data_IF_564733152160
#
_entry.id   IF_564733152160
#
_cell.length_a   1.000
_cell.length_b   1.000
_cell.length_c   1.000
_cell.angle_alpha   90.00
_cell.angle_beta   90.00
_cell.angle_gamma   90.00
#
_symmetry.space_group_name_H-M   'P 1'
#
loop_
_entity.id
_entity.type
_entity.pdbx_description
1 polymer ?
#
# COMPACT_ATOMS: atom_id res chain seq x y z
N UNK A 1 -17.86 -8.54 -20.28
CA UNK A 1 -17.87 -6.86 -20.31
C UNK A 1 -18.17 -5.73 -21.06
N UNK A 2 -19.14 -4.68 -21.21
CA UNK A 2 -18.78 -4.03 -22.45
C UNK A 2 -17.54 -3.37 -22.88
N UNK A 3 -17.37 -3.25 -23.70
CA UNK A 3 -16.31 -2.43 -24.50
C UNK A 3 -17.10 -0.91 -24.20
N UNK A 4 -16.22 -0.18 -23.48
CA UNK A 4 -15.92 1.49 -23.82
C UNK A 4 -14.92 1.82 -24.03
N UNK A 5 -15.32 2.55 -25.50
CA UNK A 5 -14.80 3.30 -26.09
C UNK A 5 -13.74 4.45 -25.09
N UNK A 6 -12.33 4.38 -24.91
CA UNK A 6 -11.25 5.00 -24.17
C UNK A 6 -10.78 6.10 -25.06
N UNK A 7 -11.55 7.29 -25.53
CA UNK A 7 -10.22 8.60 -25.94
C UNK A 7 -9.73 8.69 -25.41
N UNK A 8 -8.61 8.62 -25.41
CA UNK A 8 -7.36 9.03 -24.29
C UNK A 8 -6.88 10.45 -25.15
N UNK A 9 -7.53 11.59 -25.11
CA UNK A 9 -7.22 12.80 -25.55
C UNK A 9 -5.29 13.40 -25.15
N UNK A 10 -4.22 13.08 -25.38
CA UNK A 10 -3.00 13.43 -24.59
C UNK A 10 -2.56 14.36 -25.60
N UNK A 11 -3.40 15.82 -25.52
CA UNK A 11 -3.07 17.00 -26.18
C UNK A 11 -1.90 17.22 -25.46
N UNK A 12 -0.68 17.62 -25.54
CA UNK A 12 0.40 18.64 -25.00
C UNK A 12 -0.12 20.19 -25.13
N UNK A 13 -1.00 20.58 -24.53
CA UNK A 13 -0.93 22.59 -24.81
C UNK A 13 0.03 22.71 -23.95
N UNK A 14 0.66 23.79 -24.45
CA UNK A 14 1.93 24.74 -23.61
C UNK A 14 1.18 25.28 -22.89
N UNK A 15 0.90 25.04 -21.41
CA UNK A 15 1.00 26.23 -20.43
C UNK A 15 1.72 26.01 -19.48
N UNK A 16 2.13 26.82 -18.86
CA UNK A 16 3.04 28.01 -18.10
C UNK A 16 1.70 28.50 -17.28
N UNK A 17 1.16 27.33 -16.47
CA UNK A 17 0.70 28.26 -15.34
C UNK A 17 1.44 28.64 -14.42
N UNK A 18 1.08 30.07 -13.75
CA UNK A 18 1.20 30.67 -12.94
C UNK A 18 0.38 29.98 -11.03
N UNK A 19 1.41 29.39 -10.70
CA UNK A 19 0.22 28.46 -9.24
C UNK A 19 0.26 29.71 -8.19
N UNK A 20 -0.99 29.92 -8.42
CA UNK A 20 -1.91 31.31 -7.43
C UNK A 20 -2.52 30.26 -6.57
N UNK A 21 -2.48 30.43 -5.43
CA UNK A 21 -3.45 30.26 -4.51
C UNK A 21 -4.46 28.67 -4.19
N UNK A 22 -3.81 27.60 -4.25
CA UNK A 22 -4.32 26.56 -3.69
C UNK A 22 -4.25 26.64 -2.20
N UNK A 23 -5.33 26.95 -1.25
CA UNK A 23 -5.28 27.01 0.89
C UNK A 23 -3.85 26.33 0.87
N UNK A 24 -3.13 27.20 1.94
CA UNK A 24 -2.30 27.48 2.70
C UNK A 24 -1.41 25.68 3.76
N UNK A 25 -2.52 25.17 3.50
CA UNK A 25 -1.83 23.68 3.95
C UNK A 25 -0.95 22.71 2.85
N UNK A 26 -1.49 22.94 1.90
CA UNK A 26 -0.58 21.79 0.85
C UNK A 26 0.85 22.39 0.29
N UNK A 27 1.72 21.90 1.53
CA UNK A 27 3.29 22.35 0.82
C UNK A 27 3.78 21.74 -0.38
N UNK A 28 4.02 22.43 -1.32
CA UNK A 28 4.97 22.04 -2.57
C UNK A 28 6.08 21.52 -2.37
N UNK A 29 6.94 20.64 -3.08
CA UNK A 29 8.16 20.15 -2.69
C UNK A 29 9.29 21.24 -3.72
N UNK A 30 10.51 21.35 -3.00
CA UNK A 30 11.25 22.25 -3.79
C UNK A 30 11.78 21.33 -4.92
N UNK A 31 11.28 21.38 -6.07
CA UNK A 31 12.16 21.00 -6.93
C UNK A 31 13.69 21.14 -7.77
N UNK A 32 14.78 20.55 -7.96
CA UNK A 32 16.16 21.01 -8.41
C UNK A 32 16.38 20.72 -9.69
N UNK A 33 15.43 19.95 -10.82
CA UNK A 33 15.73 19.73 -12.12
C UNK A 33 14.47 19.46 -13.13
N UNK A 34 13.44 20.06 -13.02
CA UNK A 34 11.92 19.73 -13.31
C UNK A 34 12.15 19.11 -14.81
N UNK A 35 13.02 19.87 -15.62
CA UNK A 35 12.88 19.43 -17.13
C UNK A 35 13.75 18.28 -17.06
N UNK A 36 14.51 17.60 -16.37
CA UNK A 36 15.26 16.39 -16.80
C UNK A 36 14.85 15.24 -15.60
N UNK A 37 14.39 15.90 -14.46
CA UNK A 37 14.05 15.08 -13.48
C UNK A 37 12.84 15.48 -12.52
N UNK A 38 11.44 15.29 -13.79
CA UNK A 38 10.33 15.62 -12.74
C UNK A 38 9.91 15.45 -11.95
N UNK A 39 10.09 14.92 -11.03
CA UNK A 39 9.85 14.54 -9.59
C UNK A 39 11.11 14.68 -9.08
N UNK A 40 12.18 15.18 -9.17
CA UNK A 40 13.07 14.91 -8.25
C UNK A 40 13.77 16.45 -7.33
N UNK A 41 12.98 16.20 -6.02
CA UNK A 41 13.02 17.35 -5.01
C UNK A 41 14.25 16.95 -3.85
N UNK A 42 14.22 18.37 -2.92
CA UNK A 42 14.55 18.14 -1.88
C UNK A 42 14.24 17.21 -1.06
N UNK A 43 14.31 16.66 0.30
CA UNK A 43 13.55 15.44 1.00
C UNK A 43 13.51 16.23 2.02
N UNK A 44 12.64 16.29 3.01
CA UNK A 44 12.33 16.37 4.46
C UNK A 44 12.65 15.36 5.05
N UNK A 45 13.88 16.00 6.23
CA UNK A 45 14.02 15.08 7.15
C UNK A 45 13.20 14.82 8.73
N UNK A 46 11.70 15.32 8.28
CA UNK A 46 11.15 15.16 9.23
C UNK A 46 11.07 13.89 9.77
N UNK A 47 11.72 13.19 10.99
CA UNK A 47 11.07 12.11 11.21
C UNK A 47 9.68 11.96 12.66
N UNK A 48 9.05 11.71 12.12
CA UNK A 48 7.25 11.79 12.96
C UNK A 48 7.03 10.67 13.58
N UNK A 49 7.96 9.53 13.07
CA UNK A 49 7.52 7.79 14.38
C UNK A 49 8.57 7.64 15.04
N UNK A 50 9.63 8.53 15.24
CA UNK A 50 10.39 8.19 16.43
C UNK A 50 9.84 8.56 17.66
N UNK A 51 9.09 9.88 18.02
CA UNK A 51 8.36 9.81 19.62
C UNK A 51 7.45 8.72 19.58
N UNK A 52 6.94 7.74 19.06
CA UNK A 52 6.10 6.46 19.41
C UNK A 52 6.98 5.62 19.75
N UNK A 53 8.23 5.30 19.23
CA UNK A 53 9.19 4.15 19.64
C UNK A 53 9.93 4.24 20.84
N UNK A 54 9.92 3.09 21.30
CA UNK A 54 11.53 2.46 22.08
C UNK A 54 12.57 1.55 21.76
N UNK A 55 12.98 2.35 20.39
CA UNK A 55 14.58 1.73 19.68
C UNK A 55 15.64 0.96 20.15
N UNK A 56 15.80 -0.52 19.81
CA UNK A 56 16.72 -0.92 20.39
C UNK A 56 18.10 -0.04 19.76
N UNK A 57 19.41 -0.71 20.50
CA UNK A 57 20.58 -0.06 19.72
C UNK A 57 20.58 -0.83 18.56
N UNK A 58 20.48 -1.98 17.89
CA UNK A 58 20.14 -2.86 17.06
C UNK A 58 18.85 -2.31 15.62
N UNK A 59 19.56 -1.95 14.50
CA UNK A 59 18.38 -1.82 13.80
C UNK A 59 17.42 -2.74 13.66
N UNK A 60 16.09 -2.20 13.56
CA UNK A 60 14.95 -3.34 13.58
C UNK A 60 15.03 -3.95 11.93
N UNK A 61 14.04 -5.43 12.18
CA UNK A 61 13.86 -5.90 11.34
C UNK A 61 12.37 -5.54 10.67
N UNK A 62 11.76 -5.47 9.49
CA UNK A 62 10.92 -4.44 9.27
C UNK A 62 9.83 -5.81 8.21
N UNK A 63 8.72 -5.87 8.24
CA UNK A 63 8.11 -7.20 8.26
C UNK A 63 7.04 -6.02 7.57
N UNK A 64 6.57 -6.30 6.14
CA UNK A 64 5.77 -5.24 5.16
C UNK A 64 4.25 -6.58 4.89
N UNK A 65 3.28 -6.11 5.57
CA UNK A 65 2.42 -7.49 4.96
C UNK A 65 1.81 -6.91 4.17
N UNK A 66 1.20 -7.16 2.79
CA UNK A 66 0.53 -6.63 2.21
C UNK A 66 -0.77 -7.35 1.83
N UNK A 67 -2.07 -7.65 2.73
CA UNK A 67 -3.04 -8.03 2.15
C UNK A 67 -3.89 -7.79 1.10
N UNK A 68 -4.10 -8.83 -0.06
CA UNK A 68 -4.96 -9.39 -0.87
C UNK A 68 -6.09 -8.35 -1.11
N UNK A 69 -6.79 -7.19 -1.51
CA UNK A 69 -8.17 -6.66 -1.36
C UNK A 69 -8.67 -6.62 0.02
N UNK A 70 -7.60 -6.13 1.17
CA UNK A 70 -8.00 -5.51 2.41
C UNK A 70 -8.61 -4.55 2.70
N UNK A 71 -10.00 -4.64 2.49
CA UNK A 71 -10.63 -2.50 2.03
C UNK A 71 -11.00 -2.12 3.78
N UNK A 72 -10.70 -1.17 4.28
CA UNK A 72 -11.27 -0.65 5.61
C UNK A 72 -12.89 -0.72 5.45
N UNK A 73 -13.59 -0.26 4.51
CA UNK A 73 -15.01 -1.17 4.76
C UNK A 73 -15.33 -1.81 5.22
N UNK A 74 -15.13 -2.83 5.43
CA UNK A 74 -15.26 -4.07 5.94
C UNK A 74 -13.82 -4.71 7.54
N UNK A 75 -12.92 -3.88 7.39
CA UNK A 75 -11.93 -4.00 8.32
C UNK A 75 -11.81 -3.16 9.55
N UNK A 76 -12.02 -3.33 10.66
CA UNK A 76 -11.62 -2.58 11.85
C UNK A 76 -13.25 -2.34 12.84
N UNK A 77 -13.18 -1.42 13.75
CA UNK A 77 -14.54 -1.13 14.65
C UNK A 77 -14.69 0.44 13.60
N UNK A 78 -15.80 0.55 13.30
CA UNK A 78 -16.52 1.36 12.52
C UNK A 78 -16.27 1.34 10.86
N UNK A 79 -15.94 0.05 10.47
CA UNK A 79 -16.53 -0.64 9.09
C UNK A 79 -17.83 -0.47 9.14
N UNK A 80 -18.69 0.16 7.72
CA UNK A 80 -19.91 0.39 7.51
C UNK A 80 -20.43 -0.72 6.86
N UNK A 81 -19.76 -1.98 6.30
CA UNK A 81 -19.38 -3.15 6.26
C UNK A 81 -19.83 -4.18 7.06
N UNK A 82 -19.19 -3.55 8.49
CA UNK A 82 -19.04 -4.39 9.74
C UNK A 82 -17.83 -5.03 9.76
N UNK A 83 -17.36 -4.96 10.74
CA UNK A 83 -15.82 -5.89 10.60
C UNK A 83 -15.89 -7.14 10.78
N UNK A 84 -15.40 -7.52 9.66
CA UNK A 84 -14.96 -9.17 9.54
C UNK A 84 -13.02 -9.55 9.82
N UNK A 85 -12.77 -8.65 9.96
CA UNK A 85 -11.37 -8.88 10.77
C UNK A 85 -11.01 -8.89 12.22
N UNK A 86 -11.62 -9.70 12.94
CA UNK A 86 -11.42 -9.54 14.69
C UNK A 86 -9.84 -9.21 14.97
N UNK A 87 -9.15 -10.03 14.74
CA UNK A 87 -7.64 -9.76 15.28
C UNK A 87 -7.09 -8.71 14.12
N UNK A 88 -7.28 -8.23 13.25
CA UNK A 88 -6.59 -7.11 12.86
C UNK A 88 -7.12 -5.60 14.07
N UNK A 89 -8.35 -5.92 13.88
CA UNK A 89 -9.04 -5.01 14.89
C UNK A 89 -8.85 -4.72 16.52
N UNK A 90 -8.11 -6.25 17.29
CA UNK A 90 -7.53 -6.10 18.37
C UNK A 90 -5.92 -5.84 17.93
N UNK A 91 -5.31 -6.15 16.76
CA UNK A 91 -3.58 -5.42 16.95
C UNK A 91 -4.17 -4.17 16.47
N UNK A 92 -4.89 -3.30 16.23
CA UNK A 92 -5.19 -2.05 15.70
C UNK A 92 -5.00 -1.21 16.58
N UNK A 93 -5.59 -1.91 18.29
CA UNK A 93 -5.58 -1.05 19.57
C UNK A 93 -4.50 -0.89 19.57
N UNK A 94 -3.30 -1.52 19.88
CA UNK A 94 -2.02 -1.88 20.37
C UNK A 94 -0.96 -1.12 19.24
N UNK A 95 -1.32 -0.78 18.25
CA UNK A 95 -0.59 -0.07 17.11
C UNK A 95 -0.10 1.31 17.04
N UNK A 96 0.15 2.12 16.31
CA UNK A 96 -0.30 3.07 15.26
C UNK A 96 -0.94 2.71 14.44
N UNK A 97 -2.19 3.05 14.24
CA UNK A 97 -3.58 2.88 13.45
C UNK A 97 -4.01 4.04 12.67
N UNK A 98 -3.42 4.13 11.25
CA UNK A 98 -4.35 5.33 10.17
C UNK A 98 -5.94 4.57 9.28
N UNK A 99 -6.76 4.95 10.30
CA UNK A 99 -8.17 4.54 10.17
C UNK A 99 -8.14 5.24 8.11
N UNK A 100 -7.61 6.35 8.49
CA UNK A 100 -8.19 6.86 6.60
C UNK A 100 -6.86 6.97 5.56
N UNK A 101 -6.36 5.64 5.79
CA UNK A 101 -5.46 5.15 5.17
C UNK A 101 -5.57 5.08 2.91
N UNK A 102 -4.68 5.87 2.13
CA UNK A 102 -5.10 5.26 0.70
C UNK A 102 -4.34 4.29 0.35
N UNK A 103 -4.49 3.32 -0.47
CA UNK A 103 -4.12 2.74 -1.62
C UNK A 103 -3.74 3.64 -2.88
N UNK A 104 -2.80 3.24 -3.09
CA UNK A 104 -2.77 4.44 -5.02
C UNK A 104 -3.00 3.46 -5.34
N UNK A 105 -3.31 2.67 -5.47
CA UNK A 105 -3.85 1.50 -7.07
C UNK A 105 -5.38 0.93 -6.60
N UNK A 106 -6.57 0.76 -7.79
CA UNK A 106 -7.85 0.11 -7.02
C UNK A 106 -7.00 -1.16 -7.19
N UNK A 107 -5.81 -1.66 -8.09
CA UNK A 107 -5.83 -3.17 -8.28
C UNK A 107 -4.20 -3.49 -7.63
N UNK A 108 -3.72 -5.00 -7.47
CA UNK A 108 -2.31 -4.73 -6.63
C UNK A 108 -1.48 -4.81 -7.97
N UNK A 109 -1.31 -4.12 -9.40
CA UNK A 109 -0.13 -3.76 -10.01
C UNK A 109 0.39 -2.58 -9.39
N UNK A 110 -0.11 -2.25 -8.47
CA UNK A 110 0.44 -0.15 -7.99
C UNK A 110 1.09 -0.64 -6.86
N UNK A 111 0.91 -1.46 -5.98
CA UNK A 111 0.97 -1.70 -4.50
C UNK A 111 2.50 -1.66 -4.11
N UNK A 112 3.39 -2.43 -5.10
CA UNK A 112 4.82 -2.52 -4.86
C UNK A 112 5.77 -1.04 -5.36
N UNK A 113 5.64 -1.02 -6.26
CA UNK A 113 6.01 0.36 -6.70
C UNK A 113 5.26 1.81 -5.70
N UNK A 114 4.56 1.81 -5.36
CA UNK A 114 3.89 3.09 -4.55
C UNK A 114 4.38 2.65 -2.83
N UNK A 115 3.98 0.88 -2.54
CA UNK A 115 4.88 1.03 -0.84
C UNK A 115 6.09 1.18 -1.12
N UNK A 116 7.09 0.43 -1.54
CA UNK A 116 8.33 0.48 -1.68
C UNK A 116 9.19 1.43 -2.40
N UNK A 117 8.66 1.98 -3.28
CA UNK A 117 8.89 2.87 -3.90
C UNK A 117 8.74 4.65 -4.13
N UNK A 118 7.48 4.75 -3.33
CA UNK A 118 6.60 6.00 -3.53
C UNK A 118 7.03 6.60 -5.18
N UNK A 119 6.21 5.80 -5.84
CA UNK A 119 6.75 6.49 -7.42
C UNK A 119 5.49 7.12 -8.16
N UNK A 120 5.39 8.04 -9.04
CA UNK A 120 4.61 8.76 -10.18
C UNK A 120 4.52 7.28 -10.77
N UNK A 121 3.13 7.43 -11.06
CA UNK A 121 2.83 6.48 -12.25
C UNK A 121 2.95 6.11 -13.55
N UNK A 122 2.95 5.43 -14.69
CA UNK A 122 3.04 5.49 -15.85
C UNK A 122 1.86 5.04 -16.37
N UNK A 123 1.76 5.47 -17.69
CA UNK A 123 0.29 5.42 -18.46
C UNK A 123 -0.70 3.89 -18.28
N UNK A 124 0.10 3.06 -18.10
CA UNK A 124 -0.37 1.45 -17.75
C UNK A 124 0.36 1.00 -16.91
N UNK A 125 0.72 1.72 -15.83
CA UNK A 125 0.81 1.63 -14.20
C UNK A 125 2.29 1.47 -14.91
N UNK A 126 3.15 1.42 -13.63
CA UNK A 126 4.58 1.25 -13.47
C UNK A 126 5.16 -0.22 -13.70
N UNK A 127 4.56 -0.59 -13.21
CA UNK A 127 5.32 -2.08 -13.84
C UNK A 127 4.96 -2.34 -14.82
N UNK A 128 3.66 -2.23 -16.01
CA UNK A 128 3.38 -2.10 -17.11
C UNK A 128 4.51 -1.84 -18.34
N UNK A 129 5.24 -1.14 -17.52
CA UNK A 129 7.00 -0.50 -18.30
C UNK A 129 7.60 -1.30 -18.87
N UNK A 130 7.45 -2.15 -18.28
CA UNK A 130 8.68 -3.73 -18.21
C UNK A 130 10.00 -3.67 -18.14
N UNK A 131 10.87 -3.25 -18.97
CA UNK A 131 12.11 -3.27 -19.39
C UNK A 131 12.31 -1.67 -19.58
N UNK A 132 11.41 -0.90 -19.86
CA UNK A 132 11.19 0.24 -19.93
C UNK A 132 11.09 1.28 -18.78
N UNK A 133 11.15 0.48 -17.51
CA UNK A 133 10.81 1.01 -16.37
C UNK A 133 12.24 1.89 -15.49
N UNK A 134 12.58 3.02 -15.45
CA UNK A 134 13.49 4.16 -15.15
C UNK A 134 14.33 3.51 -14.02
N UNK A 135 15.39 3.96 -13.63
CA UNK A 135 15.96 3.49 -12.58
C UNK A 135 15.55 4.62 -11.36
N UNK A 136 15.49 4.12 -10.05
CA UNK A 136 14.57 4.41 -8.71
C UNK A 136 15.71 3.75 -7.93
N UNK A 137 15.12 4.68 -6.39
CA UNK A 137 15.71 4.15 -5.37
C UNK A 137 14.10 4.32 -4.74
N UNK A 138 14.47 2.92 -3.84
CA UNK A 138 13.66 2.37 -3.21
C UNK A 138 13.85 1.94 -1.75
N UNK A 139 12.38 1.56 -0.98
CA UNK A 139 13.24 0.78 0.54
C UNK A 139 13.96 -0.21 0.35
N UNK A 140 14.03 -1.28 -1.27
CA UNK A 140 14.51 -2.27 -1.04
C UNK A 140 16.02 -1.68 -1.29
N UNK A 141 16.84 -1.31 -2.00
CA UNK A 141 17.89 -1.29 -2.78
C UNK A 141 18.47 0.08 -1.61
N UNK A 142 17.75 0.99 -0.84
CA UNK A 142 18.07 1.55 0.12
C UNK A 142 18.67 0.96 1.43
N UNK A 143 17.90 0.06 1.84
CA UNK A 143 17.75 -0.60 2.80
C UNK A 143 19.28 -1.82 2.85
N UNK A 144 19.34 -2.43 1.78
CA UNK A 144 20.60 -2.94 1.21
C UNK A 144 21.71 -2.49 1.42
N UNK A 145 21.76 -1.24 0.51
CA UNK A 145 22.82 -0.30 0.64
C UNK A 145 23.25 -0.06 2.10
N UNK A 146 22.16 0.27 2.99
CA UNK A 146 22.60 0.60 4.41
C UNK A 146 22.63 -0.86 5.46
N UNK A 147 22.82 -2.50 4.92
CA UNK A 147 23.35 -3.44 5.63
C UNK A 147 22.20 -4.87 5.70
N UNK A 148 20.78 -4.04 5.36
CA UNK A 148 19.41 -5.23 5.39
C UNK A 148 19.83 -6.13 4.22
N UNK A 149 19.02 -7.48 4.65
CA UNK A 149 18.89 -7.76 3.77
C UNK A 149 17.09 -8.42 3.45
N UNK A 150 16.84 -8.35 1.75
CA UNK A 150 15.70 -8.04 1.33
C UNK A 150 15.16 -8.89 0.89
N UNK A 151 13.95 -9.34 1.31
CA UNK A 151 13.27 -10.48 0.99
C UNK A 151 11.70 -10.54 0.29
N UNK A 152 11.18 -10.84 -0.73
CA UNK A 152 9.87 -10.93 -0.82
C UNK A 152 8.87 -12.43 -1.04
N UNK A 153 7.93 -12.66 -0.51
CA UNK A 153 7.46 -13.68 -0.17
C UNK A 153 5.70 -13.84 -0.87
N UNK A 154 5.62 -14.20 -1.86
CA UNK A 154 4.08 -14.30 -2.68
C UNK A 154 3.80 -15.92 -2.85
N UNK A 155 2.92 -16.01 -2.57
CA UNK A 155 1.94 -17.61 -2.87
C UNK A 155 1.77 -17.98 -4.09
N UNK A 156 1.79 -17.18 -4.99
CA UNK A 156 1.19 -17.04 -6.22
C UNK A 156 2.74 -17.13 -7.25
N UNK A 157 2.82 -17.28 -8.33
CA UNK A 157 3.67 -16.39 -9.65
C UNK A 157 3.97 -14.83 -9.89
N UNK A 158 5.49 -14.28 -9.41
CA UNK A 158 5.80 -13.03 -9.10
C UNK A 158 5.98 -12.58 -10.39
N UNK A 159 6.26 -13.69 -11.74
CA UNK A 159 5.55 -13.20 -13.25
C UNK A 159 4.57 -12.33 -13.48
N UNK A 160 3.57 -12.56 -12.50
CA UNK A 160 2.15 -11.62 -12.42
C UNK A 160 2.39 -10.39 -12.49
N UNK A 161 1.73 -9.44 -13.22
CA UNK A 161 2.15 -7.80 -13.30
C UNK A 161 3.30 -7.54 -13.33
N UNK A 162 4.55 -8.45 -13.78
CA UNK A 162 5.64 -7.92 -14.15
C UNK A 162 6.18 -8.04 -12.61
N UNK A 163 5.69 -7.98 -11.37
CA UNK A 163 6.27 -7.60 -9.71
C UNK A 163 7.57 -8.22 -9.88
N UNK A 164 8.50 -9.70 -10.28
CA UNK A 164 9.43 -10.27 -10.74
C UNK A 164 10.63 -8.83 -10.98
N UNK A 165 10.37 -8.71 -12.11
CA UNK A 165 10.92 -7.67 -12.81
C UNK A 165 11.00 -6.41 -11.92
N UNK A 166 10.43 -5.80 -11.53
CA UNK A 166 10.56 -4.67 -10.42
C UNK A 166 11.44 -5.34 -9.73
N UNK A 167 10.90 -6.10 -8.45
CA UNK A 167 11.89 -6.27 -7.19
C UNK A 167 13.41 -6.33 -7.71
N UNK A 168 13.74 -7.48 -8.99
CA UNK A 168 14.73 -7.48 -9.45
C UNK A 168 15.67 -6.41 -10.10
N UNK A 169 15.13 -5.79 -9.97
CA UNK A 169 15.89 -4.03 -11.03
C UNK A 169 15.84 -3.22 -9.48
N UNK A 170 15.80 -3.50 -8.61
CA UNK A 170 15.29 -2.97 -7.27
C UNK A 170 16.30 -3.81 -6.25
N UNK A 171 17.22 -4.88 -6.72
CA UNK A 171 18.54 -5.56 -6.42
C UNK A 171 17.73 -6.24 -5.04
N UNK A 172 16.29 -6.71 -5.36
CA UNK A 172 16.22 -7.46 -3.91
C UNK A 172 16.91 -8.82 -3.33
N UNK A 173 17.22 -9.40 -2.35
CA UNK A 173 18.20 -10.56 -2.29
C UNK A 173 17.48 -11.70 -2.73
N UNK A 174 16.29 -12.02 -1.83
CA UNK A 174 15.66 -13.19 -2.07
C UNK A 174 14.32 -12.98 -2.84
N UNK A 175 13.92 -13.56 -3.78
CA UNK A 175 12.51 -13.85 -4.70
C UNK A 175 12.48 -14.86 -4.15
N UNK A 176 10.95 -15.39 -3.17
CA UNK A 176 10.56 -16.43 -2.75
C UNK A 176 8.69 -16.52 -2.98
N UNK A 177 8.95 -17.49 -4.30
CA UNK A 177 7.09 -17.30 -5.16
C UNK A 177 6.77 -18.69 -4.92
N UNK A 178 5.74 -18.86 -5.67
CA UNK A 178 5.32 -20.70 -5.85
C UNK A 178 5.56 -21.12 -6.43
N UNK A 179 7.01 -21.34 -7.00
CA UNK A 179 8.14 -22.20 -8.02
C UNK A 179 8.97 -22.79 -6.37
N UNK A 180 8.79 -21.84 -5.32
CA UNK A 180 9.97 -22.18 -3.76
C UNK A 180 9.29 -22.81 -2.91
N UNK A 181 8.31 -23.49 -3.10
CA UNK A 181 7.40 -23.97 -1.70
C UNK A 181 7.30 -25.18 -2.15
N UNK A 182 7.18 -25.92 -0.76
CA UNK A 182 7.54 -27.39 -1.80
C UNK A 182 5.86 -28.05 -1.50
N UNK A 183 5.73 -28.73 -2.34
CA UNK A 183 4.88 -29.64 -2.86
C UNK A 183 3.51 -30.04 -2.49
N UNK A 184 3.78 -29.90 -1.10
CA UNK A 184 2.83 -30.99 -0.52
C UNK A 184 1.78 -30.10 0.80
N UNK A 185 1.59 -29.10 1.10
CA UNK A 185 0.83 -28.10 1.65
C UNK A 185 0.68 -26.69 1.55
N UNK A 186 -0.75 -26.52 1.35
CA UNK A 186 -1.43 -25.28 1.38
C UNK A 186 -1.28 -24.73 0.09
N UNK A 187 -1.76 -25.81 -1.12
CA UNK A 187 -2.08 -24.96 -2.60
C UNK A 187 -3.98 -24.87 -2.08
N UNK A 188 -3.79 -23.76 -2.98
CA UNK A 188 -5.62 -23.09 -2.90
C UNK A 188 -6.26 -23.76 -3.96
N UNK A 189 -7.67 -24.04 -3.91
CA UNK A 189 -8.53 -24.96 -4.58
C UNK A 189 -8.37 -24.63 -6.11
N UNK A 190 -8.36 -25.51 -6.89
CA UNK A 190 -8.54 -25.42 -8.27
C UNK A 190 -9.96 -24.67 -8.67
N UNK A 191 -9.99 -24.21 -10.03
CA UNK A 191 -11.28 -23.27 -10.21
C UNK A 191 -10.91 -23.33 -11.73
N UNK A 192 -11.71 -24.55 -12.68
CA UNK A 192 -11.12 -24.63 -14.24
C UNK A 192 -9.78 -24.74 -14.69
N UNK A 193 -9.47 -25.93 -13.81
CA UNK A 193 -7.78 -26.25 -13.91
C UNK A 193 -6.54 -24.44 -13.80
N UNK A 194 -7.09 -24.00 -12.72
CA UNK A 194 -6.16 -22.59 -12.49
C UNK A 194 -6.05 -22.91 -10.97
N UNK A 195 -4.90 -22.82 -10.37
CA UNK A 195 -4.62 -21.88 -9.26
C UNK A 195 -3.91 -21.02 -9.28
N UNK A 196 -4.25 -20.19 -8.27
CA UNK A 196 -2.94 -18.88 -8.00
C UNK A 196 -1.77 -19.57 -6.99
N UNK A 197 -1.96 -20.71 -6.39
CA UNK A 197 -0.91 -20.90 -5.81
C UNK A 197 -1.21 -21.31 -4.38
N UNK A 198 -0.06 -20.91 -3.18
CA UNK A 198 -0.07 -21.16 -2.05
C UNK A 198 -0.50 -20.39 -1.32
N UNK A 199 -1.64 -20.38 -0.56
CA UNK A 199 -2.23 -19.76 0.87
C UNK A 199 -1.66 -19.16 1.75
N UNK A 200 -2.23 -18.52 2.33
CA UNK A 200 -2.00 -17.38 3.04
C UNK A 200 -1.13 -18.29 4.39
N UNK A 201 -1.23 -19.33 4.76
CA UNK A 201 -1.25 -20.05 5.62
C UNK A 201 0.55 -20.35 5.39
N UNK A 202 0.46 -20.99 4.14
CA UNK A 202 1.92 -21.92 3.75
C UNK A 202 2.73 -20.57 3.49
N UNK A 203 2.13 -19.27 3.30
CA UNK A 203 2.56 -18.04 3.10
C UNK A 203 3.95 -17.66 3.83
N UNK A 204 3.43 -17.70 5.17
CA UNK A 204 3.76 -16.69 6.61
C UNK A 204 4.61 -18.47 7.25
N UNK A 205 3.71 -19.21 7.17
CA UNK A 205 4.96 -20.63 7.60
C UNK A 205 6.09 -20.55 6.81
N UNK A 206 6.23 -20.60 5.34
CA UNK A 206 7.72 -20.22 4.44
C UNK A 206 8.47 -19.16 5.12
N UNK A 207 7.85 -18.22 5.26
CA UNK A 207 8.49 -16.93 5.91
C UNK A 207 8.93 -17.38 6.74
N UNK A 208 8.46 -17.60 8.37
CA UNK A 208 9.06 -18.09 9.53
C UNK A 208 10.34 -19.22 9.38
N UNK A 209 9.85 -20.19 8.49
CA UNK A 209 10.66 -21.14 8.47
C UNK A 209 12.52 -21.13 7.44
N UNK A 210 12.54 -20.07 6.56
CA UNK A 210 13.40 -19.68 5.52
C UNK A 210 14.36 -18.45 6.20
N UNK A 211 13.37 -17.27 6.84
CA UNK A 211 14.05 -15.84 7.72
C UNK A 211 14.85 -16.78 8.81
N UNK A 212 15.98 -15.90 8.74
CA UNK A 212 16.93 -16.30 10.41
C UNK A 212 16.01 -14.83 11.22
N UNK A 213 15.99 -16.18 12.86
CA UNK A 213 15.63 -15.42 13.70
C UNK A 213 16.82 -15.34 14.54
N UNK A 214 18.16 -15.31 14.66
CA UNK A 214 19.04 -15.49 15.33
C UNK A 214 19.21 -13.33 15.29
N UNK A 215 19.84 -13.19 16.76
CA UNK A 215 20.04 -11.78 17.59
C UNK A 215 21.19 -11.22 16.64
N UNK A 216 21.88 -12.26 16.22
CA UNK A 216 23.19 -11.60 15.31
C UNK A 216 23.33 -11.46 13.98
N UNK A 217 21.98 -12.08 13.40
CA UNK A 217 21.56 -11.65 11.98
C UNK A 217 21.78 -10.76 11.62
N UNK A 218 21.78 -9.87 10.21
CA UNK A 218 22.00 -8.93 9.70
C UNK A 218 20.28 -8.18 9.87
N UNK A 219 19.78 -7.34 9.81
CA UNK A 219 18.75 -6.70 10.12
C UNK A 219 17.81 -7.32 9.11
N UNK A 220 16.83 -7.06 8.83
CA UNK A 220 15.70 -7.69 7.42
C UNK A 220 14.88 -7.41 6.91
N UNK A 221 14.85 -6.67 5.94
CA UNK A 221 13.30 -6.15 4.98
C UNK A 221 12.82 -7.54 4.35
N UNK A 222 11.57 -7.80 5.21
CA UNK A 222 10.25 -8.81 4.61
C UNK A 222 9.18 -8.41 3.90
N UNK A 223 9.09 -8.66 2.75
CA UNK A 223 8.19 -7.81 2.08
C UNK A 223 7.10 -8.80 2.03
N UNK A 224 5.39 -9.28 2.35
CA UNK A 224 4.60 -10.43 1.89
C UNK A 224 3.64 -9.82 1.38
N UNK A 225 3.24 -10.99 0.43
CA UNK A 225 1.91 -10.43 -0.51
C UNK A 225 1.11 -11.59 -0.54
N UNK A 226 -0.33 -11.51 -0.07
CA UNK A 226 -1.30 -12.69 0.38
C UNK A 226 -1.75 -12.83 -0.95
N UNK A 227 -2.61 -14.13 -0.79
CA UNK A 227 -2.85 -14.49 -2.06
C UNK A 227 -4.84 -15.17 -2.07
N UNK A 228 -4.99 -15.24 -0.66
CA UNK A 228 -6.10 -16.09 -0.68
C UNK A 228 -7.51 -15.62 -0.50
N UNK A 229 -7.47 -14.12 -0.56
CA UNK A 229 -8.72 -13.38 -1.01
C UNK A 229 -9.15 -12.93 -2.61
N UNK A 230 -8.13 -13.61 -3.36
CA UNK A 230 -8.05 -12.96 -4.16
C UNK A 230 -9.08 -13.73 -5.18
N UNK A 231 -10.05 -13.22 -6.16
CA UNK A 231 -11.27 -14.36 -7.10
C UNK A 231 -10.54 -15.23 -7.56
N UNK A 232 -10.98 -16.29 -7.55
CA UNK A 232 -12.13 -16.98 -7.34
C UNK A 232 -13.02 -17.00 -5.41
N UNK A 233 -12.13 -16.69 -4.65
CA UNK A 233 -12.14 -16.64 -3.46
C UNK A 233 -12.79 -18.06 -2.79
N UNK A 234 -11.79 -19.30 -3.18
CA UNK A 234 -11.46 -20.02 -2.93
C UNK A 234 -10.52 -20.66 -1.72
N UNK A 235 -11.00 -21.18 -0.66
CA UNK A 235 -9.92 -21.47 0.36
C UNK A 235 -9.50 -22.61 0.71
N UNK A 236 -8.56 -22.53 1.23
CA UNK A 236 -8.99 -24.45 2.22
C UNK A 236 -9.49 -24.29 3.07
N UNK A 237 -9.74 -25.51 3.60
CA UNK A 237 -11.25 -25.20 4.81
C UNK A 237 -12.65 -24.51 4.72
N UNK A 238 -13.02 -24.21 3.40
CA UNK A 238 -13.99 -23.49 2.63
C UNK A 238 -14.89 -23.54 3.55
N UNK A 239 -15.62 -24.51 4.05
CA UNK A 239 -16.84 -25.08 4.82
C UNK A 239 -16.44 -24.88 6.23
N UNK A 240 -15.57 -24.94 7.24
CA UNK A 240 -15.24 -23.81 8.01
C UNK A 240 -15.59 -22.42 8.00
N UNK A 241 -14.81 -21.78 6.96
CA UNK A 241 -15.25 -20.35 7.22
C UNK A 241 -16.37 -20.10 6.29
N UNK A 242 -17.06 -20.48 6.06
CA UNK A 242 -18.93 -20.52 6.03
C UNK A 242 -19.73 -20.38 7.30
N UNK A 243 -18.84 -21.53 7.90
CA UNK A 243 -19.66 -21.65 8.93
C UNK A 243 -19.25 -20.47 10.57
N UNK A 244 -18.09 -20.19 10.28
CA UNK A 244 -17.48 -19.07 10.57
C UNK A 244 -18.25 -17.49 10.58
N UNK A 245 -18.16 -17.57 9.01
CA UNK A 245 -19.22 -16.27 8.47
C UNK A 245 -20.62 -16.21 8.96
N UNK A 246 -21.53 -17.06 8.96
CA UNK A 246 -22.65 -17.26 9.75
C UNK A 246 -22.64 -17.11 11.05
N UNK A 247 -21.63 -17.17 11.80
CA UNK A 247 -21.34 -17.04 12.86
C UNK A 247 -20.64 -15.30 13.04
N UNK A 248 -20.28 -14.97 12.55
CA UNK A 248 -19.69 -13.76 12.50
C UNK A 248 -20.65 -12.50 12.31
N UNK A 249 -21.91 -12.72 11.47
CA UNK A 249 -23.16 -12.40 10.94
C UNK A 249 -24.14 -11.89 12.31
N UNK A 250 -23.82 -12.89 12.84
CA UNK A 250 -24.92 -13.14 14.36
C UNK A 250 -23.91 -12.54 15.53
N UNK A 251 -23.07 -12.22 15.30
CA UNK A 251 -21.99 -11.37 16.20
C UNK A 251 -21.87 -10.15 16.03
N UNK A 252 -22.84 -10.03 14.68
CA UNK A 252 -22.13 -8.15 13.93
C UNK A 252 -24.01 -8.13 14.57
N UNK A 253 -24.52 -8.78 15.23
CA UNK A 253 -26.12 -8.78 15.40
C UNK A 253 -26.83 -8.04 13.97
N UNK A 254 -26.53 -8.82 12.92
CA UNK A 254 -27.11 -8.22 11.45
C UNK A 254 -28.54 -9.44 11.66
N UNK A 255 -29.65 -8.13 11.35
CA UNK A 255 -30.98 -8.71 10.77
C UNK A 255 -31.19 -9.99 10.01
N UNK A 256 -32.11 -10.74 9.78
CA UNK A 256 -32.07 -11.80 9.06
C UNK A 256 -32.18 -11.53 7.77
N UNK A 257 -32.71 -9.86 6.96
CA UNK A 257 -32.87 -9.39 5.85
C UNK A 257 -31.47 -8.89 5.32
N UNK A 258 -30.69 -8.66 6.25
CA UNK A 258 -29.36 -8.00 6.23
C UNK A 258 -28.33 -9.04 6.06
N UNK A 259 -28.84 -10.33 6.45
CA UNK A 259 -27.69 -11.67 6.34
C UNK A 259 -27.51 -12.02 5.07
N UNK A 260 -29.18 -12.08 4.66
CA UNK A 260 -29.31 -12.37 3.26
C UNK A 260 -28.60 -11.91 2.45
N UNK A 261 -28.92 -10.72 2.39
CA UNK A 261 -27.29 -9.70 1.39
C UNK A 261 -26.69 -10.21 1.20
N UNK A 262 -25.65 -10.33 2.52
CA UNK A 262 -24.65 -10.63 2.26
C UNK A 262 -24.22 -12.24 2.07
N UNK A 263 -24.90 -12.84 2.01
CA UNK A 263 -24.99 -14.34 1.62
C UNK A 263 -24.37 -14.44 0.27
N UNK A 264 -25.16 -13.28 -0.13
CA UNK A 264 -24.39 -13.29 -1.59
C UNK A 264 -23.26 -12.83 -2.08
N UNK A 265 -22.06 -12.77 -0.85
CA UNK A 265 -20.91 -12.32 -1.20
C UNK A 265 -20.65 -13.17 0.11
N UNK A 266 -20.67 -14.61 0.15
CA UNK A 266 -20.45 -15.33 1.28
C UNK A 266 -18.89 -16.20 1.16
N UNK A 267 -18.32 -15.99 -0.59
CA UNK A 267 -17.06 -16.59 -0.86
C UNK A 267 -16.22 -15.32 -0.15
N UNK A 268 -16.82 -14.04 -0.50
CA UNK A 268 -15.25 -13.07 0.02
C UNK A 268 -15.64 -12.74 1.00
N UNK A 269 -16.39 -12.66 2.13
CA UNK A 269 -16.28 -12.58 3.48
C UNK A 269 -15.44 -14.22 4.31
N UNK A 270 -15.88 -14.96 3.51
CA UNK A 270 -15.03 -16.39 3.99
C UNK A 270 -13.65 -16.42 4.01
N UNK A 271 -13.21 -15.58 2.87
CA UNK A 271 -11.92 -15.71 2.60
C UNK A 271 -11.00 -14.22 3.03
N UNK A 272 -12.32 -12.99 3.55
CA UNK A 272 -11.47 -12.33 4.75
C UNK A 272 -11.36 -12.87 5.86
N UNK A 273 -12.26 -13.91 6.49
CA UNK A 273 -12.09 -14.42 7.53
C UNK A 273 -11.04 -15.10 7.98
N UNK A 274 -10.56 -15.82 6.68
CA UNK A 274 -9.89 -17.38 6.38
C UNK A 274 -8.16 -15.75 6.63
N UNK A 275 -8.19 -14.79 5.75
CA UNK A 275 -7.08 -14.31 5.62
C UNK A 275 -6.56 -13.34 7.24
N UNK A 276 -8.20 -13.03 7.91
CA UNK A 276 -7.58 -12.54 9.47
C UNK A 276 -7.27 -13.34 10.64
N UNK A 277 -7.77 -14.73 10.12
CA UNK A 277 -7.15 -15.99 10.95
C UNK A 277 -5.81 -16.39 10.80
N UNK A 278 -5.36 -16.76 9.76
CA UNK A 278 -3.79 -17.00 9.00
C UNK A 278 -3.36 -15.89 9.85
N UNK A 279 -3.06 -14.93 9.35
CA UNK A 279 -2.71 -13.47 10.05
C UNK A 279 -2.53 -13.74 11.43
N UNK A 280 -3.46 -14.14 12.28
CA UNK A 280 -3.47 -14.29 13.61
C UNK A 280 -2.28 -15.49 14.15
N UNK A 281 -2.75 -16.26 13.22
CA UNK A 281 -1.53 -17.18 13.17
C UNK A 281 -0.07 -17.35 13.39
N UNK A 282 -0.68 -16.27 12.31
CA UNK A 282 1.13 -16.09 11.74
C UNK A 282 2.11 -15.10 13.00
N UNK A 283 0.88 -14.03 13.53
CA UNK A 283 1.70 -13.69 14.80
C UNK A 283 1.77 -14.24 16.09
N UNK A 284 1.13 -15.19 16.27
CA UNK A 284 1.63 -16.54 17.52
C UNK A 284 2.55 -17.23 17.32
N UNK A 285 3.30 -17.22 16.10
CA UNK A 285 4.52 -17.86 16.00
C UNK A 285 5.27 -17.43 15.55
N UNK A 286 5.61 -16.22 15.09
CA UNK A 286 6.25 -15.05 15.23
C UNK A 286 6.97 -13.90 16.67
N UNK A 287 5.54 -14.68 17.34
CA UNK A 287 5.77 -13.94 18.90
C UNK A 287 7.01 -15.05 19.85
N UNK A 288 6.97 -15.97 19.36
CA UNK A 288 7.74 -17.18 20.13
C UNK A 288 9.01 -16.85 19.45
N UNK A 289 9.42 -16.04 18.26
CA UNK A 289 11.08 -15.96 17.63
C UNK A 289 11.97 -15.01 18.59
N UNK A 290 12.61 -15.14 18.58
CA UNK A 290 13.71 -14.25 19.63
C UNK A 290 14.09 -12.80 19.33
N UNK A 291 13.70 -12.11 17.77
CA UNK A 291 13.74 -11.45 16.66
C UNK A 291 12.52 -10.65 16.99
N UNK A 292 11.63 -11.27 17.13
CA UNK A 292 10.37 -10.81 17.20
C UNK A 292 10.19 -8.96 18.21
N UNK A 293 11.21 -9.66 19.80
CA UNK A 293 11.27 -8.06 20.35
C UNK A 293 11.95 -7.01 19.71
N UNK A 294 12.61 -7.12 18.83
CA UNK A 294 13.16 -6.27 17.29
C UNK A 294 13.04 -6.30 16.09
N UNK A 295 10.96 -6.01 16.17
CA UNK A 295 11.00 -5.83 14.73
C UNK A 295 9.81 -5.13 14.85
N UNK A 296 9.46 -4.52 13.66
CA UNK A 296 8.45 -3.22 13.54
C UNK A 296 7.69 -4.16 12.46
N UNK A 297 6.64 -4.60 12.80
CA UNK A 297 5.10 -4.92 11.28
C UNK A 297 4.89 -4.24 10.74
N UNK A 298 4.41 -3.83 9.48
CA UNK A 298 3.53 -3.14 8.77
C UNK A 298 2.93 -3.69 7.77
N UNK A 299 0.94 -3.46 8.02
CA UNK A 299 0.08 -4.21 7.49
C UNK A 299 -1.04 -3.26 6.80
N UNK A 300 -1.46 -3.79 5.87
CA UNK A 300 -1.95 -2.52 4.70
C UNK A 300 -2.68 -3.75 3.69
N UNK A 301 -4.11 -3.12 3.25
CA UNK A 301 -4.54 -3.76 1.99
C UNK A 301 -3.76 -3.46 0.88
N UNK A 302 -3.00 -4.05 -0.22
CA UNK A 302 -2.59 -3.99 -1.44
C UNK A 302 -4.12 -3.09 -2.42
N UNK A 303 -5.39 -2.99 -1.92
CA UNK A 303 -6.25 -2.20 -2.63
C UNK A 303 -7.56 -2.82 -2.01
N UNK A 304 -8.89 -1.81 -1.98
CA UNK A 304 -9.77 -2.22 -1.24
C UNK A 304 -10.70 -4.06 -2.50
N UNK A 305 -11.06 -4.99 -2.03
CA UNK A 305 -11.88 -5.75 -2.41
C UNK A 305 -13.17 -5.18 -3.82
N UNK A 306 -12.47 -5.01 -5.03
CA UNK A 306 -13.71 -4.47 -5.98
C UNK A 306 -14.96 -5.09 -6.04
N UNK A 307 -15.42 -6.55 -5.59
CA UNK A 307 -16.56 -7.86 -5.68
C UNK A 307 -17.25 -7.29 -4.92
N UNK A 308 -17.29 -6.56 -3.69
CA UNK A 308 -18.07 -6.33 -2.53
C UNK A 308 -18.37 -4.69 -3.32
N UNK A 309 -19.87 -4.13 -2.68
CA UNK A 309 -20.10 -3.26 -3.23
C UNK A 309 -19.53 -1.99 -2.28
N UNK A 310 -19.55 -0.87 -3.23
CA UNK A 310 -18.92 0.28 -2.69
C UNK A 310 -19.64 1.72 -2.35
N UNK A 311 -19.37 2.13 -1.19
CA UNK A 311 -20.63 2.94 -0.84
C UNK A 311 -20.23 4.74 -1.42
N UNK A 312 -18.78 5.06 -2.04
CA UNK A 312 -18.06 5.90 -2.46
C UNK A 312 -17.36 5.32 -3.65
N UNK A 313 -16.73 6.51 -4.45
CA UNK A 313 -15.72 6.58 -5.08
C UNK A 313 -14.53 6.39 -4.71
N UNK A 314 -14.05 7.53 -3.84
CA UNK A 314 -12.64 6.84 -2.97
C UNK A 314 -12.65 5.58 -2.13
N UNK A 315 -14.13 4.66 -1.88
CA UNK A 315 -13.81 3.70 -1.13
C UNK A 315 -12.81 2.60 -1.68
N UNK A 316 -12.87 2.23 -3.23
CA UNK A 316 -12.10 1.86 -3.94
C UNK A 316 -10.69 1.52 -3.45
N UNK A 317 -10.32 2.31 -2.58
CA UNK A 317 -8.77 2.94 -2.31
C UNK A 317 -8.64 2.86 -0.75
N UNK A 318 -9.71 2.67 -0.03
CA UNK A 318 -9.75 3.22 1.35
C UNK A 318 -9.15 1.88 1.87
N UNK A 319 -8.27 1.60 2.67
CA UNK A 319 -7.62 0.39 3.30
C UNK A 319 -6.81 1.14 4.66
N UNK A 320 -6.62 -0.31 5.55
CA UNK A 320 -6.03 0.15 6.92
C UNK A 320 -4.81 -0.18 6.53
N UNK A 321 -4.08 1.12 7.73
CA UNK A 321 -2.44 1.03 7.94
C UNK A 321 -2.55 0.63 9.53
N UNK A 322 -2.20 -0.58 9.82
CA UNK A 322 -1.46 -0.87 10.85
C UNK A 322 0.17 -0.83 11.34
N UNK A 323 0.67 0.06 11.85
CA UNK A 323 2.31 -0.34 12.13
C UNK A 323 2.59 -0.41 13.84
N UNK A 324 2.63 -1.94 13.78
CA UNK A 324 2.93 -2.71 14.87
C UNK A 324 4.34 -3.23 15.78
N UNK A 325 4.32 -2.59 16.88
CA UNK A 325 6.09 -3.33 17.16
C UNK A 325 5.94 -3.56 18.72
N UNK A 326 6.45 -4.30 19.34
CA UNK A 326 6.95 -4.46 20.35
C UNK A 326 7.64 -3.30 21.08
N UNK A 327 8.62 -2.65 20.59
CA UNK A 327 8.90 -1.58 20.82
C UNK A 327 8.13 -0.44 21.08
N UNK A 328 6.67 -0.26 20.73
CA UNK A 328 6.21 0.89 20.77
C UNK A 328 5.67 1.42 21.93
N UNK A 329 6.10 2.25 22.18
CA UNK A 329 5.78 3.01 24.04
C UNK A 329 4.53 3.68 23.95
N UNK A 330 4.08 3.95 22.87
CA UNK A 330 2.36 4.40 22.48
C UNK A 330 1.69 4.11 21.57
N UNK A 331 0.47 3.83 21.77
CA UNK A 331 -0.26 3.99 20.56
C UNK A 331 -0.94 4.86 20.33
N UNK A 332 -1.49 4.92 19.01
CA UNK A 332 -2.40 6.37 18.69
C UNK A 332 -3.74 5.78 17.26
N UNK A 333 -4.58 6.09 17.28
CA UNK A 333 -5.49 6.35 15.77
C UNK A 333 -5.16 7.53 15.47
N UNK A 334 -5.01 7.41 14.04
CA UNK A 334 -4.51 8.95 13.48
C UNK A 334 -6.17 8.93 12.18
N UNK A 335 -6.60 10.24 12.30
CA UNK A 335 -7.67 10.52 11.30
C UNK A 335 -7.56 10.98 9.90
N UNK A 336 -5.88 11.79 10.58
CA UNK A 336 -4.86 12.49 9.12
C UNK A 336 -5.23 11.45 8.06
N UNK A 337 -5.10 11.29 6.76
CA UNK A 337 -5.71 10.85 5.11
C UNK A 337 -4.01 10.87 4.85
N UNK A 338 -3.45 9.39 4.83
CA UNK A 338 -1.95 9.29 4.28
C UNK A 338 -2.33 7.84 3.19
N UNK A 339 -0.94 7.60 2.21
CA UNK A 339 -1.09 6.72 1.42
C UNK A 339 0.22 5.71 1.20
N UNK A 340 0.37 4.66 0.43
CA UNK A 340 0.88 3.73 0.28
C UNK A 340 2.70 4.56 0.05
N UNK A 341 2.75 6.04 -0.80
CA UNK A 341 3.46 6.44 -0.54
C UNK A 341 4.07 6.95 0.20
N UNK A 342 3.43 7.52 1.60
CA UNK A 342 3.89 8.07 2.32
C UNK A 342 4.68 6.61 3.25
N UNK A 343 4.49 5.72 2.99
CA UNK A 343 5.27 4.57 3.82
C UNK A 343 6.76 4.71 4.03
N UNK A 344 7.66 4.70 2.71
CA UNK A 344 8.71 4.82 2.35
C UNK A 344 9.59 5.89 3.06
N UNK A 345 9.45 7.00 2.79
CA UNK A 345 9.72 8.30 3.67
C UNK A 345 10.04 8.22 5.07
N UNK A 346 8.90 7.62 5.45
CA UNK A 346 8.33 7.99 6.83
C UNK A 346 9.56 6.54 7.60
N UNK A 347 9.80 5.61 7.29
CA UNK A 347 10.34 4.61 7.62
C UNK A 347 11.81 4.56 7.38
N UNK A 348 12.37 5.40 6.26
CA UNK A 348 13.67 5.46 5.98
C UNK A 348 13.96 6.56 7.01
N UNK A 349 13.27 7.99 7.06
CA UNK A 349 13.58 8.87 8.04
C UNK A 349 13.59 8.50 9.48
N UNK A 350 12.66 7.44 10.30
CA UNK A 350 12.92 7.05 11.68
C UNK A 350 14.30 6.25 11.82
N UNK A 351 14.52 4.97 10.21
CA UNK A 351 15.68 4.72 10.21
C UNK A 351 17.12 5.52 10.67
N UNK A 352 17.15 6.72 9.70
CA UNK A 352 18.04 7.59 9.48
C UNK A 352 18.42 8.43 11.02
N UNK A 353 17.54 9.02 11.25
CA UNK A 353 17.05 9.72 12.95
C UNK A 353 17.91 8.74 14.29
N UNK A 354 17.81 6.84 13.63
CA UNK A 354 17.86 6.98 14.91
C UNK A 354 19.35 5.37 14.58
N UNK A 355 19.51 5.51 13.73
CA UNK A 355 20.69 4.38 13.18
C UNK A 355 21.57 4.97 12.30
N UNK A 356 21.51 6.61 11.84
CA UNK A 356 22.53 7.07 10.97
C UNK A 356 22.88 6.48 9.58
N UNK A 357 21.70 6.37 8.80
CA UNK A 357 21.49 5.33 7.39
C UNK A 357 22.53 6.73 6.38
N UNK A 358 22.60 6.00 5.72
CA UNK A 358 23.34 6.64 4.19
C UNK A 358 22.33 6.81 3.51
N UNK A 359 21.44 7.94 3.39
CA UNK A 359 20.39 8.20 3.00
C UNK A 359 20.65 9.28 1.07
N UNK A 360 20.20 9.44 0.26
CA UNK A 360 19.94 10.41 -0.34
C UNK A 360 19.47 11.95 0.44
N UNK A 361 20.17 13.17 -0.01
CA UNK A 361 19.26 14.41 0.51
C UNK A 361 18.08 14.92 -0.56
N UNK A 362 18.33 14.07 -1.52
CA UNK A 362 17.50 14.71 -2.64
C UNK A 362 16.33 13.47 -3.35
N UNK A 363 15.43 13.42 -3.68
CA UNK A 363 14.68 12.51 -4.00
C UNK A 363 13.87 12.22 -5.06
N UNK A 364 12.61 11.51 -5.61
CA UNK A 364 11.60 11.76 -6.21
C UNK A 364 10.41 11.27 -5.77
N UNK A 365 10.34 10.61 -4.65
CA UNK A 365 8.96 10.20 -3.69
C UNK A 365 7.62 10.92 -3.80
N UNK A 366 6.62 10.73 -4.08
CA UNK A 366 5.40 11.35 -4.27
C UNK A 366 4.53 11.61 -2.61
N UNK A 367 5.29 10.67 -2.01
CA UNK A 367 4.76 11.05 -0.53
C UNK A 367 5.51 11.49 0.16
N UNK A 368 5.49 12.40 0.71
CA UNK A 368 5.63 13.39 2.15
C UNK A 368 6.09 12.86 3.55
N UNK A 369 5.86 11.36 3.79
CA UNK A 369 5.95 10.85 4.88
C UNK A 369 4.05 10.57 5.75
N UNK A 370 3.87 9.63 6.04
CA UNK A 370 2.54 9.47 6.96
C UNK A 370 2.44 11.15 8.19
N UNK A 371 1.26 11.37 8.06
CA UNK A 371 0.50 12.38 8.43
C UNK A 371 0.36 11.19 10.57
N UNK A 372 1.18 12.18 11.48
CA UNK A 372 0.14 11.08 12.76
C UNK A 372 -0.61 12.14 13.50
N UNK A 373 -1.16 13.38 12.90
CA UNK A 373 -2.08 13.74 13.46
C UNK A 373 -3.58 13.30 13.51
N UNK A 374 -4.50 13.10 14.77
CA UNK A 374 -5.31 12.02 15.01
C UNK A 374 -6.35 13.11 14.74
N UNK A 375 -6.39 14.11 14.31
CA UNK A 375 -7.48 14.76 13.70
C UNK A 375 -7.76 14.81 12.01
N UNK A 376 -8.99 14.80 11.59
CA UNK A 376 -8.74 14.83 10.39
C UNK A 376 -8.59 15.41 9.66
N UNK A 377 -7.38 15.44 8.58
CA UNK A 377 -7.24 16.68 7.97
C UNK A 377 -6.01 15.82 6.68
N UNK A 378 -5.92 16.40 5.64
CA UNK A 378 -4.89 15.62 3.94
C UNK A 378 -3.94 16.97 4.12
N UNK A 379 -2.68 16.41 4.15
CA UNK A 379 -1.40 17.76 3.28
C UNK A 379 -0.95 17.36 2.60
N UNK A 380 -1.34 15.86 1.70
CA UNK A 380 -0.85 15.52 0.86
C UNK A 380 -1.42 15.93 -0.62
N UNK A 381 -1.05 15.32 -1.89
CA UNK A 381 -1.66 15.46 -2.97
C UNK A 381 -1.06 14.07 -3.57
N UNK A 382 -2.45 13.10 -3.56
CA UNK A 382 -2.21 11.90 -3.55
C UNK A 382 -2.97 11.91 -5.16
N UNK A 383 -2.12 11.51 -6.20
CA UNK A 383 -2.63 10.68 -7.58
C UNK A 383 -3.08 9.41 -7.08
N UNK A 384 -3.90 8.95 -7.98
CA UNK A 384 -4.91 7.24 -7.61
C UNK A 384 -5.09 6.70 -9.01
N UNK A 385 -4.73 5.28 -9.39
CA UNK A 385 -4.82 4.83 -10.45
C UNK A 385 -5.72 3.65 -10.09
N UNK A 386 -6.48 3.72 -11.00
CA UNK A 386 -7.90 2.84 -10.80
C UNK A 386 -7.78 1.58 -11.26
N UNK A 387 -7.38 1.66 -12.62
CA UNK A 387 -6.61 0.39 -13.53
C UNK A 387 -5.79 0.94 -13.84
N UNK A 388 -4.91 0.07 -14.93
CA UNK A 388 -3.67 0.13 -15.89
C UNK A 388 -3.79 1.50 -16.92
N UNK A 389 -5.08 1.49 -17.52
CA UNK A 389 -5.66 2.58 -18.01
C UNK A 389 -6.36 3.93 -17.67
N UNK A 390 -5.95 3.22 -16.39
CA UNK A 390 -7.80 4.72 -15.98
C UNK A 390 -6.72 5.28 -14.69
N UNK A 391 -6.08 6.79 -15.09
CA UNK A 391 -5.60 7.69 -14.36
C UNK A 391 -7.08 8.79 -13.72
N UNK A 392 -7.55 8.68 -13.38
CA UNK A 392 -8.61 9.93 -13.29
C UNK A 392 -8.99 10.02 -11.69
N UNK A 393 -8.39 9.94 -10.74
CA UNK A 393 -8.81 10.33 -9.15
C UNK A 393 -7.53 10.81 -8.71
N UNK A 394 -7.77 11.58 -8.31
CA UNK A 394 -6.75 12.58 -7.22
C UNK A 394 -7.06 13.37 -5.96
N UNK A 395 -6.13 13.29 -5.29
CA UNK A 395 -7.00 13.85 -3.77
C UNK A 395 -6.20 14.86 -3.61
N UNK A 396 -6.71 16.22 -3.39
CA UNK A 396 -5.96 17.64 -2.94
C UNK A 396 -6.38 17.70 -1.65
N UNK A 397 -5.78 18.07 -0.01
CA UNK A 397 -6.62 18.70 0.61
C UNK A 397 -8.18 17.48 1.10
N UNK A 398 -8.80 18.37 1.79
CA UNK A 398 -10.04 17.47 1.75
C UNK A 398 -11.00 17.42 0.41
N UNK A 399 -10.05 17.31 -0.57
CA UNK A 399 -11.23 17.14 -1.61
C UNK A 399 -10.91 15.98 -2.99
N UNK A 400 -11.75 15.32 -3.30
CA UNK A 400 -11.44 13.84 -4.22
C UNK A 400 -12.03 14.84 -5.32
N UNK A 401 -11.44 14.69 -6.72
CA UNK A 401 -11.38 14.91 -7.87
C UNK A 401 -11.71 13.73 -8.77
N UNK A 402 -12.70 12.95 -9.55
CA UNK A 402 -12.76 11.92 -10.13
C UNK A 402 -13.25 12.25 -11.77
N UNK A 403 -12.61 12.25 -12.65
CA UNK A 403 -12.50 12.90 -13.69
C UNK A 403 -12.92 14.38 -13.46
N UNK A 404 -14.32 14.32 -13.96
CA UNK A 404 -14.33 15.86 -14.29
C UNK A 404 -15.70 16.57 -12.64
N UNK A 405 -15.70 15.15 -11.79
CA UNK A 405 -16.17 15.87 -10.54
C UNK A 405 -15.61 16.17 -9.87
N UNK A 406 -16.16 16.86 -8.72
CA UNK A 406 -15.61 16.93 -7.31
C UNK A 406 -16.18 16.92 -6.27
N UNK A 407 -15.68 15.89 -5.07
CA UNK A 407 -16.15 15.51 -3.99
C UNK A 407 -15.48 16.04 -2.98
N UNK A 408 -16.22 16.59 -1.80
CA UNK A 408 -16.00 16.35 -0.29
C UNK A 408 -15.66 15.43 0.44
N UNK A 409 -14.29 15.03 0.77
CA UNK A 409 -13.84 13.89 1.61
C UNK A 409 -14.42 14.18 2.96
N UNK A 410 -15.43 13.26 3.65
CA UNK A 410 -15.68 13.37 5.19
C UNK A 410 -14.82 13.09 5.84
N UNK A 411 -14.92 13.54 7.28
CA UNK A 411 -14.20 12.80 8.46
C UNK A 411 -14.26 10.88 8.65
N UNK A 412 -15.33 10.59 7.97
CA UNK A 412 -15.55 9.06 8.02
C UNK A 412 -15.53 8.42 6.59
N UNK A 413 -14.44 9.16 5.82
CA UNK A 413 -14.05 9.23 4.28
C UNK A 413 -15.36 8.90 3.43
N UNK A 414 -16.35 9.32 3.58
CA UNK A 414 -17.42 9.66 2.93
C UNK A 414 -18.05 10.42 1.99
N UNK A 415 -18.11 10.75 0.60
CA UNK A 415 -18.09 11.51 -0.06
C UNK A 415 -19.23 12.45 -0.38
N UNK A 416 -19.16 13.98 -0.19
CA UNK A 416 -20.33 14.73 -0.81
C UNK A 416 -20.11 15.34 -2.35
N UNK A 417 -21.04 15.85 -3.57
CA UNK A 417 -20.75 16.15 -4.41
C UNK A 417 -20.38 17.83 -3.99
N UNK A 418 -19.34 18.26 -4.89
CA UNK A 418 -19.36 19.72 -4.41
C UNK A 418 -20.00 20.46 -5.58
N UNK A 419 -19.80 21.60 -5.90
CA UNK A 419 -20.18 22.50 -7.00
C UNK A 419 -19.61 23.65 -6.65
N UNK A 420 -18.55 23.93 -7.15
CA UNK A 420 -17.05 25.07 -6.87
C UNK A 420 -16.39 25.22 -8.08
N UNK A 421 -16.87 25.85 -8.84
CA UNK A 421 -15.75 25.65 -10.76
C UNK A 421 -14.66 26.09 -10.03
N UNK A 422 -14.58 27.24 -9.33
CA UNK A 422 -13.13 27.31 -8.69
C UNK A 422 -12.36 26.56 -8.28
N UNK A 423 -12.73 26.01 -7.45
CA UNK A 423 -11.63 25.05 -6.44
C UNK A 423 -11.76 23.41 -7.53
N UNK A 424 -12.53 23.56 -8.48
CA UNK A 424 -12.48 22.10 -9.37
C UNK A 424 -10.90 22.22 -10.21
N UNK A 425 -11.58 24.12 -11.03
CA UNK A 425 -10.33 24.06 -11.82
C UNK A 425 -9.35 23.79 -11.27
N UNK A 426 -8.60 24.47 -9.82
CA UNK A 426 -7.49 24.29 -9.66
C UNK A 426 -6.85 23.29 -9.11
N UNK A 427 -7.62 22.64 -8.55
CA UNK A 427 -7.46 20.73 -8.48
C UNK A 427 -7.25 20.27 -9.99
N UNK A 428 -8.09 20.67 -10.77
CA UNK A 428 -7.68 19.89 -12.14
C UNK A 428 -6.63 20.65 -13.28
N UNK A 429 -5.62 21.66 -12.71
CA UNK A 429 -4.97 22.57 -13.03
C UNK A 429 -3.30 21.37 -12.48
N UNK A 430 -3.55 21.07 -11.47
CA UNK A 430 -2.64 20.35 -10.27
C UNK A 430 -2.51 19.49 -10.87
N UNK A 431 -3.88 18.25 -11.34
CA UNK A 431 -3.71 17.21 -11.70
C UNK A 431 -3.48 16.95 -13.15
N UNK A 432 -3.22 17.94 -13.56
CA UNK A 432 -2.86 17.97 -15.04
C UNK A 432 -1.31 18.19 -14.91
N UNK A 433 -0.57 19.04 -14.01
CA UNK A 433 0.96 19.42 -13.93
C UNK A 433 1.41 18.10 -13.69
N UNK A 434 0.48 17.41 -12.42
CA UNK A 434 1.07 15.60 -12.45
C UNK A 434 0.73 14.56 -13.41
N UNK A 435 -0.01 14.85 -14.36
CA UNK A 435 -0.10 14.03 -15.84
C UNK A 435 1.21 14.56 -16.70
N UNK A 436 1.34 15.77 -17.16
CA UNK A 436 2.70 16.43 -18.00
C UNK A 436 3.56 15.52 -17.26
N UNK A 437 4.07 16.31 -16.00
CA UNK A 437 4.99 15.42 -15.51
C UNK A 437 5.36 13.70 -15.51
N UNK A 438 4.31 12.97 -15.12
CA UNK A 438 4.28 11.64 -15.08
C UNK A 438 4.54 11.06 -16.68
N UNK A 439 3.89 11.76 -17.33
CA UNK A 439 4.23 11.68 -19.22
C UNK A 439 5.73 11.51 -19.45
N UNK A 440 6.36 12.39 -19.01
CA UNK A 440 7.84 12.65 -18.84
C UNK A 440 8.26 10.91 -18.77
N UNK A 441 8.37 10.56 -17.73
CA UNK A 441 8.41 9.56 -17.00
C UNK A 441 8.16 8.18 -18.14
N UNK A 442 6.75 8.36 -18.50
CA UNK A 442 6.43 7.30 -19.61
C UNK A 442 6.90 6.83 -21.10
N UNK A 443 7.32 8.57 -21.34
CA UNK A 443 7.70 8.59 -22.70
C UNK A 443 9.71 8.49 -22.54
N UNK A 444 10.13 7.57 -21.64
CA UNK A 444 11.35 7.52 -20.82
C UNK A 444 12.20 8.35 -20.67
N UNK A 445 11.47 9.59 -19.68
CA UNK A 445 12.54 10.14 -18.63
C UNK A 445 13.03 9.59 -17.68
N UNK A 446 14.06 9.83 -17.21
CA UNK A 446 14.52 9.43 -15.92
C UNK A 446 13.71 10.09 -14.79
N UNK A 447 13.94 9.55 -13.41
CA UNK A 447 12.81 9.86 -12.14
C UNK A 447 14.33 10.07 -11.53
N UNK A 448 15.77 10.07 -11.15
CA UNK A 448 16.41 10.46 -10.68
C UNK A 448 17.84 10.62 -11.63
N UNK A 449 18.58 11.24 -11.25
CA UNK A 449 20.22 11.27 -11.94
C UNK A 449 21.03 10.38 -11.99
N UNK A 450 21.78 9.18 -12.99
CA UNK A 450 22.49 8.17 -12.65
C UNK A 450 23.28 8.15 -11.74
N UNK A 451 24.17 9.10 -11.12
CA UNK A 451 25.31 9.44 -10.14
C UNK A 451 24.44 9.34 -8.64
N UNK A 452 23.12 9.55 -8.49
CA UNK A 452 22.96 9.48 -7.51
C UNK A 452 22.11 7.91 -7.64
N UNK A 453 21.75 7.28 -8.79
CA UNK A 453 21.16 6.06 -8.20
C UNK A 453 22.35 5.24 -8.16
N UNK A 454 23.63 4.70 -8.78
CA UNK A 454 24.91 4.32 -9.02
C UNK A 454 25.41 4.29 -7.68
N UNK A 455 25.56 5.36 -6.71
CA UNK A 455 25.70 5.51 -5.45
C UNK A 455 25.39 4.61 -4.31
N UNK A 456 23.73 4.76 -4.52
CA UNK A 456 23.05 3.90 -3.24
C UNK A 456 22.82 2.04 -3.84
N UNK A 457 22.98 1.90 -5.27
CA UNK A 457 22.61 0.75 -5.88
C UNK A 457 24.38 -0.33 -6.43
N UNK A 458 25.17 0.24 -6.16
CA UNK A 458 26.68 -0.49 -6.25
C UNK A 458 27.07 -1.37 -4.68
#
# INVERSE_FOLDING_TARGET
>A
FPKTDYDVDIYADNYIGIYDNLDNSVVDYEYLDESNYPFYHVDSDTDVLSPYFNLNEKKPNIVIILVEGLGRAFTNKGAYLGNWTPFLDSLSTQSLYWKNFLSQGGRTFAVLPSILGSLPFAQSGYLGMGEKMPNQLSLLNLLKHNGYETSFYYGGDASFDNMELYLRRNKIDDLIDKDKFSTNSGLLPETNGFTWGYDDEALYAKYLNTRPSDSMAKPQLGVLLTVSSHNPFKINQQQEFYDRFEERMTQLDFTESKKQDYRAYRDQYASILYTDAMLKKFFENYEKRPDFSNTIFLITGDHRMPEIPMATVIDRYHVPLILYSPMLKRTSEMASISSHSDVPPSILRLLKSNYQLDLPEDTSWLGKGLDTVVNFRNIHQIPLIQTKVNMKDYVVGTYHLNGDRLYEILEDMGERPVNDPKQQKSIMDAYNGFKQKNAIITNGGKIIPDSVYIKYTN
#
